data_IF_533154469198
#
_entry.id   IF_533154469198
#
_cell.length_a   1.000
_cell.length_b   1.000
_cell.length_c   1.000
_cell.angle_alpha   90.00
_cell.angle_beta   90.00
_cell.angle_gamma   90.00
#
_symmetry.space_group_name_H-M   'P 1'
#
loop_
_entity.id
_entity.type
_entity.pdbx_description
1 polymer ?
#
# COMPACT_ATOMS: atom_id res chain seq x y z
N UNK A 1 -15.60 30.48 3.16
CA UNK A 1 -16.66 30.33 2.36
C UNK A 1 -15.68 29.62 1.19
N UNK A 2 -14.97 28.51 1.55
CA UNK A 2 -13.21 28.20 0.49
C UNK A 2 -13.46 26.92 0.57
N UNK A 3 -13.91 26.11 1.66
CA UNK A 3 -14.66 24.50 1.78
C UNK A 3 -15.01 24.35 1.13
N UNK A 4 -16.65 24.85 0.76
CA UNK A 4 -17.16 24.40 -0.49
C UNK A 4 -17.16 24.60 -2.14
N UNK A 5 -16.25 26.02 -2.11
CA UNK A 5 -15.72 25.47 -3.76
C UNK A 5 -14.71 24.41 -3.90
N UNK A 6 -13.98 24.41 -2.95
CA UNK A 6 -12.98 23.06 -2.97
C UNK A 6 -14.19 22.00 -3.45
N UNK A 7 -15.12 21.49 -2.93
CA UNK A 7 -15.93 20.57 -2.98
C UNK A 7 -16.72 20.30 -4.22
N UNK A 8 -17.06 21.32 -4.45
CA UNK A 8 -17.69 22.11 -6.08
C UNK A 8 -16.89 21.36 -7.01
N UNK A 9 -15.70 21.88 -6.88
CA UNK A 9 -14.19 21.60 -7.91
C UNK A 9 -13.74 19.87 -8.12
N UNK A 10 -14.22 19.59 -7.05
CA UNK A 10 -13.99 17.99 -6.91
C UNK A 10 -15.06 16.89 -7.27
N UNK A 11 -16.42 17.88 -7.71
CA UNK A 11 -17.40 17.57 -8.26
C UNK A 11 -17.45 17.57 -10.02
N UNK A 12 -16.34 18.58 -10.45
CA UNK A 12 -16.32 19.05 -11.83
C UNK A 12 -15.01 17.96 -12.01
N UNK A 13 -15.79 17.17 -12.63
CA UNK A 13 -15.50 16.22 -13.73
C UNK A 13 -14.52 15.07 -14.18
N UNK A 14 -15.17 14.16 -13.13
CA UNK A 14 -14.29 12.30 -13.01
C UNK A 14 -14.31 11.58 -14.29
N UNK A 15 -15.22 12.20 -15.36
CA UNK A 15 -15.59 11.96 -16.66
C UNK A 15 -14.77 12.99 -17.59
N UNK A 16 -14.78 14.06 -17.52
CA UNK A 16 -13.21 14.38 -18.36
C UNK A 16 -12.42 15.03 -17.85
N UNK A 17 -11.00 14.13 -17.09
CA UNK A 17 -10.02 14.22 -16.78
C UNK A 17 -9.19 14.52 -18.02
N UNK A 18 -8.65 15.36 -18.43
CA UNK A 18 -7.36 14.95 -19.30
C UNK A 18 -6.66 13.93 -19.37
N UNK A 19 -6.62 13.26 -19.83
CA UNK A 19 -5.73 11.78 -19.90
C UNK A 19 -4.48 11.99 -20.83
N UNK A 20 -3.59 12.31 -19.56
CA UNK A 20 -2.00 12.23 -20.63
C UNK A 20 -1.88 10.80 -21.83
N UNK A 21 -1.90 11.18 -22.93
CA UNK A 21 -1.93 9.81 -24.01
C UNK A 21 0.01 10.16 -24.23
N UNK A 22 0.56 10.62 -23.48
CA UNK A 22 2.03 10.55 -23.47
C UNK A 22 2.79 9.80 -22.14
N UNK A 23 2.48 10.25 -21.21
CA UNK A 23 2.85 10.04 -20.30
C UNK A 23 2.00 8.61 -19.38
N UNK A 24 1.53 7.83 -20.02
CA UNK A 24 0.99 6.61 -19.22
C UNK A 24 0.85 6.22 -17.85
N UNK A 25 2.19 6.52 -16.94
CA UNK A 25 2.20 5.98 -16.20
C UNK A 25 2.88 6.88 -15.29
N UNK A 26 2.12 8.40 -15.02
CA UNK A 26 2.46 9.29 -14.07
C UNK A 26 2.68 9.28 -12.99
N UNK A 27 2.62 8.13 -11.92
CA UNK A 27 2.81 7.36 -10.83
C UNK A 27 3.88 6.67 -10.34
N UNK A 28 4.67 6.52 -11.96
CA UNK A 28 5.62 5.45 -11.82
C UNK A 28 5.61 4.40 -11.51
N UNK A 29 4.63 3.53 -11.33
CA UNK A 29 4.33 2.51 -10.52
C UNK A 29 4.68 0.85 -11.55
N UNK A 30 5.04 1.16 -12.68
CA UNK A 30 5.83 0.35 -13.41
C UNK A 30 7.24 0.08 -13.83
N UNK A 31 8.31 1.09 -12.65
CA UNK A 31 9.35 1.62 -12.92
C UNK A 31 10.56 0.34 -12.93
N UNK A 32 10.57 -0.39 -11.85
CA UNK A 32 11.40 -1.28 -11.78
C UNK A 32 10.63 -2.60 -12.46
N UNK A 33 9.32 -2.75 -12.49
CA UNK A 33 8.90 -4.15 -12.84
C UNK A 33 8.68 -4.40 -14.35
N UNK A 34 8.50 -3.63 -15.09
CA UNK A 34 8.43 -3.66 -16.96
C UNK A 34 9.50 -3.90 -17.54
N UNK A 35 10.70 -3.60 -17.18
CA UNK A 35 11.87 -3.24 -17.88
C UNK A 35 12.77 -4.51 -17.74
N UNK A 36 12.19 -4.97 -19.02
CA UNK A 36 12.85 -6.77 -19.32
C UNK A 36 13.20 -5.96 -20.42
N UNK A 37 14.87 -6.03 -20.40
CA UNK A 37 15.60 -5.85 -21.99
C UNK A 37 15.92 -7.19 -22.61
N UNK A 38 16.69 -6.71 -23.29
CA UNK A 38 16.82 -7.79 -24.62
C UNK A 38 18.15 -8.40 -24.00
N UNK A 39 19.10 -7.81 -23.98
CA UNK A 39 20.29 -8.16 -22.76
C UNK A 39 20.08 -9.03 -21.44
N UNK A 40 18.67 -8.72 -20.73
CA UNK A 40 18.43 -9.26 -19.51
C UNK A 40 17.61 -10.79 -19.71
N UNK A 41 17.19 -11.05 -21.28
CA UNK A 41 16.73 -12.54 -21.42
C UNK A 41 17.68 -13.46 -21.97
N UNK A 42 18.69 -12.71 -23.06
CA UNK A 42 19.39 -14.09 -23.81
C UNK A 42 20.74 -13.07 -23.52
N UNK A 43 21.38 -12.47 -22.90
CA UNK A 43 23.31 -12.06 -22.36
C UNK A 43 23.78 -12.68 -22.82
N UNK A 44 24.53 -12.96 -24.28
CA UNK A 44 25.66 -13.40 -24.12
C UNK A 44 27.12 -13.37 -23.37
N UNK A 45 27.91 -14.05 -22.86
CA UNK A 45 28.93 -14.01 -22.25
C UNK A 45 30.15 -13.85 -22.74
N UNK A 46 31.09 -12.78 -22.19
CA UNK A 46 32.05 -12.97 -22.61
C UNK A 46 33.51 -13.59 -23.19
N UNK A 47 33.28 -13.63 -24.96
CA UNK A 47 34.33 -14.97 -24.95
C UNK A 47 33.52 -15.62 -25.95
N UNK A 48 31.82 -15.63 -25.72
CA UNK A 48 31.24 -16.31 -26.80
C UNK A 48 30.36 -15.51 -27.80
N UNK A 49 30.44 -14.69 -28.39
CA UNK A 49 29.74 -13.45 -29.00
C UNK A 49 29.31 -13.97 -30.48
N UNK A 50 28.04 -14.38 -30.94
CA UNK A 50 27.23 -14.18 -31.81
C UNK A 50 27.74 -13.29 -33.45
N UNK A 51 27.52 -13.24 -34.14
CA UNK A 51 27.94 -12.64 -35.12
C UNK A 51 27.28 -11.43 -35.35
N UNK A 52 27.92 -10.45 -34.88
CA UNK A 52 26.98 -9.20 -34.75
C UNK A 52 25.59 -8.57 -35.50
N UNK A 53 25.70 -8.91 -37.04
CA UNK A 53 24.18 -9.09 -37.88
C UNK A 53 22.98 -9.74 -37.23
N UNK A 54 23.51 -11.22 -36.68
CA UNK A 54 22.25 -11.93 -35.70
C UNK A 54 22.28 -11.33 -34.45
N UNK A 55 22.98 -10.53 -33.77
CA UNK A 55 22.79 -9.89 -32.95
C UNK A 55 21.91 -9.01 -33.11
N UNK A 56 22.44 -8.09 -34.00
CA UNK A 56 21.54 -6.97 -33.85
C UNK A 56 19.84 -7.21 -34.91
N UNK A 57 19.85 -8.14 -35.54
CA UNK A 57 18.47 -8.56 -35.82
C UNK A 57 17.77 -9.30 -34.95
N UNK A 58 18.25 -10.03 -33.51
CA UNK A 58 17.63 -10.67 -32.97
C UNK A 58 17.15 -9.26 -31.79
N UNK A 59 18.24 -8.42 -31.30
CA UNK A 59 17.93 -7.35 -30.51
C UNK A 59 16.30 -6.56 -31.65
N UNK A 60 16.42 -6.11 -32.64
CA UNK A 60 15.31 -5.77 -33.44
C UNK A 60 14.59 -6.63 -33.53
N UNK A 61 14.15 -8.21 -33.70
CA UNK A 61 12.81 -8.59 -33.74
C UNK A 61 12.47 -9.15 -32.59
N UNK A 62 12.76 -8.88 -31.41
CA UNK A 62 12.58 -9.50 -30.09
C UNK A 62 11.93 -7.93 -29.68
N UNK A 63 12.69 -6.78 -30.09
CA UNK A 63 12.14 -5.54 -29.81
C UNK A 63 10.46 -5.17 -30.39
N UNK A 64 10.63 -5.43 -31.70
CA UNK A 64 9.47 -5.43 -32.38
C UNK A 64 8.35 -6.20 -32.58
N UNK A 65 8.44 -7.57 -31.94
CA UNK A 65 7.72 -8.51 -31.62
C UNK A 65 6.60 -8.27 -30.31
N UNK A 66 7.81 -7.94 -29.30
CA UNK A 66 6.92 -7.31 -28.23
C UNK A 66 6.01 -6.50 -27.90
N UNK A 67 6.99 -5.22 -28.53
CA UNK A 67 6.05 -4.09 -29.33
C UNK A 67 4.52 -4.62 -29.68
N UNK A 68 4.50 -4.83 -30.52
CA UNK A 68 3.33 -5.13 -31.34
C UNK A 68 2.58 -6.07 -30.45
N UNK A 69 2.86 -7.11 -29.89
CA UNK A 69 2.32 -8.57 -29.21
C UNK A 69 1.51 -7.73 -28.07
N UNK A 70 2.41 -6.78 -27.72
CA UNK A 70 1.41 -5.60 -26.30
C UNK A 70 0.41 -5.07 -27.11
N UNK A 71 0.44 -4.11 -27.73
CA UNK A 71 -0.38 -3.34 -28.32
C UNK A 71 -1.90 -4.17 -29.12
N UNK A 72 -1.56 -5.34 -29.79
CA UNK A 72 -2.62 -5.98 -30.03
C UNK A 72 -3.33 -6.85 -28.89
N UNK A 73 -2.56 -7.12 -27.95
CA UNK A 73 -3.41 -7.77 -26.56
C UNK A 73 -4.43 -6.52 -25.89
N UNK A 74 -3.17 -5.85 -25.65
CA UNK A 74 -4.42 -4.30 -25.38
C UNK A 74 -5.07 -3.60 -25.80
N UNK A 75 -5.15 -4.14 -27.31
CA UNK A 75 -6.38 -3.48 -28.27
C UNK A 75 -7.23 -4.56 -28.40
N UNK A 76 -7.07 -5.73 -28.17
CA UNK A 76 -8.24 -7.04 -27.92
C UNK A 76 -8.80 -6.94 -26.31
N UNK A 77 -8.25 -6.44 -25.46
CA UNK A 77 -8.53 -7.07 -23.88
C UNK A 77 -8.48 -6.07 -23.12
N UNK A 78 -7.86 -4.65 -23.15
CA UNK A 78 -7.47 -3.61 -22.38
C UNK A 78 -8.63 -2.94 -22.23
N UNK A 79 -9.50 -3.02 -22.94
CA UNK A 79 -10.68 -2.39 -22.69
C UNK A 79 -11.52 -3.11 -21.64
N UNK A 80 -12.25 -4.44 -21.93
CA UNK A 80 -12.48 -5.40 -21.51
C UNK A 80 -11.96 -5.73 -19.43
N UNK A 81 -10.72 -5.51 -19.64
CA UNK A 81 -9.93 -5.55 -18.28
C UNK A 81 -10.14 -4.31 -17.83
N UNK A 82 -10.43 -2.82 -18.25
CA UNK A 82 -10.61 -1.66 -17.84
C UNK A 82 -12.26 -1.86 -16.70
N UNK A 83 -13.05 -2.33 -17.50
CA UNK A 83 -14.44 -2.73 -17.16
C UNK A 83 -14.28 -3.54 -15.68
N UNK A 84 -14.04 -4.51 -15.62
CA UNK A 84 -13.89 -4.98 -14.85
C UNK A 84 -12.75 -4.58 -13.59
N UNK A 85 -12.41 -4.29 -13.78
CA UNK A 85 -11.57 -3.28 -12.77
C UNK A 85 -12.52 -2.12 -11.89
N UNK A 86 -13.00 -1.64 -12.95
CA UNK A 86 -13.75 -0.53 -12.60
C UNK A 86 -14.83 -0.74 -12.32
N UNK A 87 -15.69 -2.00 -12.14
CA UNK A 87 -16.40 -2.69 -11.48
C UNK A 87 -15.81 -3.00 -9.96
N UNK A 88 -15.24 -3.74 -10.14
CA UNK A 88 -14.34 -4.05 -8.85
C UNK A 88 -14.35 -3.09 -7.99
N UNK A 89 -13.10 -2.06 -8.51
CA UNK A 89 -13.41 -0.89 -7.07
C UNK A 89 -14.62 -0.49 -7.18
N UNK A 90 -15.37 -0.07 -7.71
CA UNK A 90 -16.77 0.29 -7.02
C UNK A 90 -17.58 -0.09 -6.56
N UNK A 91 -17.51 -1.62 -6.34
CA UNK A 91 -17.94 -2.89 -4.97
C UNK A 91 -17.18 -2.45 -3.96
N UNK A 92 -16.01 -2.83 -4.01
CA UNK A 92 -14.81 -2.82 -3.25
C UNK A 92 -15.23 -1.09 -1.99
N UNK A 93 -15.09 -0.52 -2.58
CA UNK A 93 -15.86 1.29 -2.57
C UNK A 93 -17.16 1.36 -1.38
N UNK A 94 -17.95 0.80 -2.29
CA UNK A 94 -19.21 0.47 -1.70
C UNK A 94 -19.58 -0.33 -0.29
N UNK A 95 -18.86 -1.40 -0.24
CA UNK A 95 -18.81 -2.44 0.74
C UNK A 95 -17.98 -1.87 1.72
N UNK A 96 -16.62 -0.80 1.53
CA UNK A 96 -15.90 -0.32 2.49
C UNK A 96 -16.51 0.83 3.26
N UNK A 97 -17.31 2.06 2.18
CA UNK A 97 -17.46 2.60 3.14
C UNK A 97 -19.23 2.36 3.74
N UNK A 98 -20.05 0.90 2.97
CA UNK A 98 -21.58 0.96 3.95
C UNK A 98 -21.62 -0.57 4.91
N UNK A 99 -20.38 -0.86 4.51
CA UNK A 99 -20.50 -1.79 5.75
C UNK A 99 -18.81 -1.91 6.49
N UNK A 100 -17.74 -1.50 5.91
CA UNK A 100 -16.62 -1.95 6.92
C UNK A 100 -16.43 -0.47 7.58
N UNK A 101 -16.72 0.86 7.27
CA UNK A 101 -16.95 1.90 8.31
C UNK A 101 -17.87 1.88 9.07
N UNK A 102 -19.19 1.66 8.98
CA UNK A 102 -19.87 1.02 10.11
C UNK A 102 -19.49 0.05 11.01
N UNK A 103 -19.04 -1.04 10.30
CA UNK A 103 -18.25 -2.10 11.53
C UNK A 103 -17.40 -1.48 12.37
N UNK A 104 -16.68 -0.46 11.92
CA UNK A 104 -15.11 -0.20 12.62
C UNK A 104 -15.57 0.53 13.26
N UNK A 105 -16.43 1.74 13.43
CA UNK A 105 -17.07 2.37 14.16
C UNK A 105 -18.10 1.84 15.56
N UNK A 106 -18.80 0.86 15.18
CA UNK A 106 -19.25 0.07 16.18
C UNK A 106 -18.02 -0.51 16.96
N UNK A 107 -17.35 -1.25 16.40
CA UNK A 107 -16.19 -1.98 16.96
C UNK A 107 -15.53 -1.37 18.14
N UNK A 108 -15.19 -0.31 17.56
CA UNK A 108 -14.25 1.43 18.12
C UNK A 108 -15.37 2.01 19.97
N UNK A 109 -16.46 1.26 19.24
CA UNK A 109 -17.75 1.77 20.40
C UNK A 109 -17.50 0.86 21.63
N UNK A 110 -17.73 -0.28 21.43
CA UNK A 110 -17.72 -1.80 22.37
C UNK A 110 -15.85 -1.53 22.94
N UNK A 111 -14.92 -1.45 22.14
CA UNK A 111 -13.37 -1.46 22.26
C UNK A 111 -13.64 -0.02 23.69
N UNK A 112 -14.13 0.96 23.61
CA UNK A 112 -14.56 2.04 24.60
C UNK A 112 -14.94 1.70 26.05
N UNK A 113 -15.81 1.12 25.26
CA UNK A 113 -16.43 0.53 26.62
C UNK A 113 -15.76 -0.55 27.54
N UNK A 114 -15.36 -1.54 26.60
CA UNK A 114 -14.36 -2.42 27.57
C UNK A 114 -13.05 -2.05 28.32
N UNK A 115 -12.23 -0.56 27.41
CA UNK A 115 -11.37 -0.22 27.91
C UNK A 115 -11.88 0.59 29.26
N UNK A 116 -12.96 1.09 29.42
CA UNK A 116 -13.42 1.81 30.83
C UNK A 116 -13.80 0.93 31.78
N UNK A 117 -13.99 -0.64 31.67
CA UNK A 117 -14.34 -1.75 32.78
C UNK A 117 -12.58 -2.34 32.78
N UNK A 118 -12.06 -2.07 31.89
CA UNK A 118 -10.03 -2.68 32.24
C UNK A 118 -9.58 -1.39 33.11
N UNK A 119 -9.79 -0.75 32.64
CA UNK A 119 -9.32 0.85 33.25
C UNK A 119 -10.11 0.52 35.24
N UNK A 120 -11.31 0.13 35.54
CA UNK A 120 -11.64 0.34 36.58
C UNK A 120 -10.76 -0.91 37.33
N UNK A 121 -10.45 -2.13 36.53
CA UNK A 121 -10.12 -3.38 37.08
C UNK A 121 -8.62 -3.10 37.60
N UNK A 122 -7.87 -2.51 36.44
CA UNK A 122 -6.88 -2.03 36.79
C UNK A 122 -6.76 -1.27 38.06
N UNK A 123 -7.50 -0.10 37.87
CA UNK A 123 -7.37 0.59 39.54
C UNK A 123 -7.88 0.22 40.69
N UNK A 124 -8.57 -0.68 40.61
CA UNK A 124 -9.52 -1.81 41.76
C UNK A 124 -8.40 -2.92 42.16
N UNK A 125 -8.25 -3.67 41.57
CA UNK A 125 -6.91 -4.47 41.89
C UNK A 125 -5.50 -4.62 41.74
N UNK A 126 -4.93 -4.01 40.42
CA UNK A 126 -4.02 -3.74 40.46
C UNK A 126 -3.08 -2.39 41.11
N UNK A 127 -3.50 -1.39 41.19
CA UNK A 127 -3.21 -0.43 42.19
C UNK A 127 -2.50 -0.59 43.65
N UNK A 128 -3.66 -1.29 44.34
CA UNK A 128 -3.53 -1.91 45.51
C UNK A 128 -2.39 -2.43 45.45
N UNK A 129 -2.66 -3.43 44.61
CA UNK A 129 -1.67 -4.14 44.98
C UNK A 129 -0.24 -3.99 44.91
N UNK A 130 -0.24 -2.87 43.77
CA UNK A 130 1.14 -2.68 43.67
C UNK A 130 1.59 -1.60 44.73
N UNK A 131 0.81 -1.00 45.01
CA UNK A 131 0.86 0.15 46.12
C UNK A 131 1.55 -0.95 47.26
N UNK A 132 0.48 -1.80 47.56
CA UNK A 132 1.09 -2.94 48.73
C UNK A 132 2.59 -3.62 48.77
N UNK A 133 2.94 -4.11 47.64
CA UNK A 133 4.30 -4.43 47.11
C UNK A 133 5.13 -3.22 47.27
N UNK A 134 4.94 -2.18 46.86
CA UNK A 134 5.73 -0.56 47.03
C UNK A 134 6.11 -0.56 48.54
N UNK A 135 4.89 -0.98 49.47
CA UNK A 135 4.91 -0.75 50.73
C UNK A 135 6.11 -1.86 51.30
N UNK A 136 5.99 -3.27 51.27
CA UNK A 136 6.56 -3.78 51.54
C UNK A 136 8.19 -3.69 51.29
N UNK A 137 8.36 -3.62 50.08
CA UNK A 137 9.76 -2.81 49.10
C UNK A 137 10.35 -0.97 50.42
N UNK A 138 9.46 -0.71 50.48
CA UNK A 138 9.76 1.02 51.00
C UNK A 138 10.58 0.33 52.49
N UNK A 139 10.10 -0.39 53.27
CA UNK A 139 10.62 -0.67 54.36
C UNK A 139 12.05 -1.10 54.35
N UNK A 140 12.72 -1.58 53.18
CA UNK A 140 13.96 -2.22 53.07
C UNK A 140 14.77 -0.53 53.34
N UNK A 141 15.26 -0.45 54.46
CA UNK A 141 16.16 0.89 54.39
C UNK A 141 17.73 0.74 54.86
N UNK A 142 18.12 0.37 53.08
CA UNK A 142 20.17 0.22 52.95
C UNK A 142 20.64 1.43 53.78
N UNK A 143 21.42 0.77 54.69
CA UNK A 143 22.22 1.80 55.98
C UNK A 143 23.57 1.75 55.26
N UNK A 144 23.95 2.73 54.16
CA UNK A 144 25.62 2.34 53.26
C UNK A 144 26.76 3.18 54.64
N UNK A 145 27.19 2.23 55.37
CA UNK A 145 28.37 2.28 56.32
C UNK A 145 29.44 2.37 55.26
N UNK A 146 30.20 3.26 55.18
CA UNK A 146 31.00 4.50 54.87
C UNK A 146 32.24 3.43 55.91
N UNK A 147 32.70 2.30 56.00
CA UNK A 147 34.17 1.81 56.43
C UNK A 147 34.87 3.66 56.32
N UNK A 148 35.80 4.23 56.96
CA UNK A 148 36.82 5.47 57.50
C UNK A 148 37.37 4.62 58.68
#
# INVERSE_FOLDING_TARGET
MDNESLNEKTMEDVHTKEIDLVNRDPKHINDDVVKVDFEDVIAEPAGTYSFDGVWKASFTTFTVTKYWCYRLLTALVGIPLALIWGIFFAILSFLHIWAVVPCVKSYLIEIHCVSRVYSICVHTFCDPLFEAMGKCLSSIRIRTSKEV
#
